data_IF_949608468740
#
_entry.id   IF_949608468740
#
_cell.length_a   1.000
_cell.length_b   1.000
_cell.length_c   1.000
_cell.angle_alpha   90.00
_cell.angle_beta   90.00
_cell.angle_gamma   90.00
#
_symmetry.space_group_name_H-M   'P 1'
#
loop_
_entity.id
_entity.type
_entity.pdbx_description
1 polymer ?
#
# COMPACT_ATOMS: atom_id res chain seq x y z
N UNK A 1 18.06 -28.84 -42.09
CA UNK A 1 18.06 -28.78 -41.00
C UNK A 1 17.56 -27.01 -41.62
N UNK A 2 15.81 -26.55 -41.19
CA UNK A 2 15.45 -25.23 -41.44
C UNK A 2 16.60 -23.93 -40.89
N UNK A 3 17.08 -23.26 -41.86
CA UNK A 3 17.70 -22.23 -40.96
C UNK A 3 16.28 -21.05 -40.64
N UNK A 4 16.64 -21.08 -39.34
CA UNK A 4 15.82 -20.13 -38.63
C UNK A 4 16.61 -18.22 -39.17
N UNK A 5 15.94 -17.82 -39.65
CA UNK A 5 16.11 -16.33 -40.21
C UNK A 5 16.43 -15.98 -38.50
N UNK A 6 17.47 -14.86 -38.51
CA UNK A 6 17.75 -13.50 -37.45
C UNK A 6 16.81 -13.00 -37.24
N UNK A 7 15.95 -12.24 -38.01
CA UNK A 7 15.17 -11.45 -38.05
C UNK A 7 14.16 -12.46 -37.67
N UNK A 8 13.76 -13.62 -37.23
CA UNK A 8 12.65 -13.87 -36.64
C UNK A 8 12.80 -13.87 -34.86
N UNK A 9 14.33 -14.21 -34.90
CA UNK A 9 14.84 -14.19 -33.58
C UNK A 9 14.59 -13.25 -32.87
N UNK A 10 15.03 -12.02 -33.61
CA UNK A 10 15.03 -10.80 -32.66
C UNK A 10 13.58 -10.56 -32.31
N UNK A 11 12.43 -10.51 -33.17
CA UNK A 11 11.56 -10.45 -32.99
C UNK A 11 10.60 -11.09 -31.81
N UNK A 12 11.17 -11.91 -31.50
CA UNK A 12 10.63 -12.79 -30.76
C UNK A 12 11.34 -12.52 -29.26
N UNK A 13 12.18 -12.10 -28.94
CA UNK A 13 13.34 -11.47 -27.74
C UNK A 13 12.37 -9.91 -27.70
N UNK A 14 12.26 -9.16 -28.44
CA UNK A 14 11.49 -7.75 -28.25
C UNK A 14 10.01 -8.53 -27.74
N UNK A 15 9.50 -9.13 -28.21
CA UNK A 15 7.78 -9.49 -27.36
C UNK A 15 8.42 -10.24 -25.80
N UNK A 16 8.88 -10.84 -25.80
CA UNK A 16 9.53 -11.47 -24.51
C UNK A 16 9.75 -10.32 -23.60
N UNK A 17 10.78 -9.52 -24.06
CA UNK A 17 10.78 -8.24 -23.11
C UNK A 17 9.90 -7.33 -22.55
N UNK A 18 8.63 -7.79 -23.44
CA UNK A 18 7.03 -6.26 -23.06
C UNK A 18 6.57 -7.37 -22.34
N UNK A 19 6.64 -8.84 -21.53
CA UNK A 19 6.44 -8.92 -20.44
C UNK A 19 6.63 -8.75 -19.13
N UNK A 20 6.79 -7.40 -18.51
CA UNK A 20 6.79 -6.90 -16.96
C UNK A 20 6.74 -8.29 -16.07
N UNK A 21 7.53 -8.28 -15.08
CA UNK A 21 7.86 -9.04 -13.95
C UNK A 21 6.51 -9.01 -13.72
N UNK A 22 6.43 -10.80 -13.49
CA UNK A 22 5.25 -11.43 -13.18
C UNK A 22 5.02 -11.40 -11.75
N UNK A 23 5.85 -10.71 -10.85
CA UNK A 23 5.73 -10.46 -9.20
C UNK A 23 4.26 -10.42 -8.87
N UNK A 24 4.21 -11.90 -8.20
CA UNK A 24 2.76 -11.63 -7.55
C UNK A 24 3.09 -10.53 -6.06
N UNK A 25 2.34 -9.09 -6.67
CA UNK A 25 2.70 -8.51 -5.64
C UNK A 25 1.69 -8.39 -4.76
N UNK A 26 1.94 -8.74 -3.46
CA UNK A 26 0.47 -8.58 -2.21
C UNK A 26 0.41 -7.54 -1.52
N UNK A 27 -0.65 -7.06 -1.14
CA UNK A 27 -0.58 -5.29 -1.08
C UNK A 27 -0.65 -6.04 0.64
N UNK A 28 0.25 -6.57 1.63
CA UNK A 28 -0.32 -6.42 3.01
C UNK A 28 0.24 -5.90 3.78
N UNK A 29 1.22 -4.86 3.09
CA UNK A 29 1.79 -3.69 3.82
C UNK A 29 0.55 -2.45 4.45
N UNK A 30 0.55 -2.09 5.89
CA UNK A 30 -0.30 -1.28 5.97
C UNK A 30 0.29 -0.58 7.55
N UNK A 31 0.53 0.35 7.63
CA UNK A 31 1.04 1.53 8.63
C UNK A 31 -0.28 1.62 9.76
N UNK A 32 0.14 1.65 10.77
CA UNK A 32 -0.66 2.10 12.32
C UNK A 32 -0.11 3.14 12.56
N UNK A 33 -1.13 4.17 12.74
CA UNK A 33 -0.11 5.85 12.66
C UNK A 33 -0.99 6.45 14.01
N UNK A 34 -0.10 6.85 14.78
CA UNK A 34 -0.57 7.44 16.31
C UNK A 34 -0.04 9.03 16.33
N UNK A 35 -0.89 10.16 16.34
CA UNK A 35 -0.67 11.17 15.41
C UNK A 35 -1.75 12.33 16.29
N UNK A 36 -1.12 13.83 16.76
CA UNK A 36 -2.29 14.99 17.18
C UNK A 36 -2.78 15.89 16.58
N UNK A 37 -3.20 16.39 16.29
CA UNK A 37 -3.45 17.49 15.30
C UNK A 37 -4.00 18.96 15.93
N UNK A 38 -3.41 19.95 14.95
CA UNK A 38 -3.73 20.85 15.72
C UNK A 38 -4.89 21.31 15.41
N UNK A 39 -5.35 21.09 14.15
CA UNK A 39 -6.90 21.56 13.99
C UNK A 39 -7.62 20.39 13.95
N UNK A 40 -8.73 20.74 13.82
CA UNK A 40 -9.90 19.95 13.96
C UNK A 40 -10.03 18.49 14.58
N UNK A 41 -10.89 17.61 14.40
CA UNK A 41 -10.96 16.55 15.54
C UNK A 41 -10.67 14.74 14.58
N UNK A 42 -9.81 14.00 15.40
CA UNK A 42 -9.68 12.13 14.93
C UNK A 42 -10.98 12.18 13.82
N UNK A 43 -12.20 12.52 14.08
CA UNK A 43 -13.10 11.86 12.83
C UNK A 43 -13.25 12.46 11.61
N UNK A 44 -12.56 13.62 10.99
CA UNK A 44 -12.41 14.24 10.24
C UNK A 44 -11.91 13.79 9.41
N UNK A 45 -10.44 12.61 9.47
CA UNK A 45 -9.32 12.26 8.79
C UNK A 45 -9.99 10.54 9.14
N UNK A 46 -11.08 10.13 9.51
CA UNK A 46 -11.31 8.56 9.50
C UNK A 46 -10.57 7.99 10.78
N UNK A 47 -9.76 8.58 11.91
CA UNK A 47 -8.96 8.18 12.60
C UNK A 47 -10.22 8.17 14.21
N UNK A 48 -9.76 6.91 14.91
CA UNK A 48 -10.18 7.11 16.43
C UNK A 48 -9.56 7.79 17.49
N UNK A 49 -10.38 8.92 18.03
CA UNK A 49 -9.84 9.06 19.58
C UNK A 49 -8.98 7.91 20.20
N UNK A 50 -8.04 8.47 20.89
CA UNK A 50 -7.58 7.34 21.71
C UNK A 50 -6.52 8.70 22.69
N UNK A 51 -6.37 7.77 24.58
CA UNK A 51 -5.65 8.77 25.42
C UNK A 51 -4.41 9.55 24.80
N UNK A 52 -3.76 8.75 23.85
CA UNK A 52 -2.61 10.04 23.38
C UNK A 52 -3.07 10.73 22.01
N UNK A 53 -4.19 10.90 21.62
CA UNK A 53 -4.45 11.51 20.36
C UNK A 53 -4.92 10.27 19.25
N UNK A 54 -5.04 10.67 18.12
CA UNK A 54 -5.69 9.80 17.17
C UNK A 54 -4.76 8.60 16.36
N UNK A 55 -5.94 7.58 16.51
CA UNK A 55 -4.90 6.42 15.96
C UNK A 55 -5.87 6.18 14.50
N UNK A 56 -5.37 5.44 13.11
CA UNK A 56 -5.70 5.12 12.18
C UNK A 56 -4.58 3.98 11.73
N UNK A 57 -5.06 3.12 10.64
CA UNK A 57 -4.66 2.32 9.78
C UNK A 57 -4.68 2.73 8.97
N UNK A 58 -3.23 3.20 7.85
CA UNK A 58 -3.38 3.94 6.52
C UNK A 58 -2.21 2.45 5.35
N UNK A 59 -2.71 3.17 4.41
CA UNK A 59 -1.84 2.46 3.51
C UNK A 59 -0.48 3.27 2.74
N UNK A 60 -0.16 2.87 2.04
CA UNK A 60 1.00 3.54 1.34
C UNK A 60 0.98 5.02 1.21
N UNK A 61 -0.16 4.75 0.21
CA UNK A 61 -1.01 6.20 -0.37
C UNK A 61 -1.41 7.12 0.84
N UNK A 62 -1.02 6.68 2.03
CA UNK A 62 -1.37 7.99 3.09
C UNK A 62 -2.86 7.68 3.36
N UNK A 63 -3.90 6.76 2.35
CA UNK A 63 -5.30 6.35 2.52
C UNK A 63 -5.75 5.81 3.94
N UNK A 64 -6.74 5.55 4.26
CA UNK A 64 -6.98 4.88 5.37
C UNK A 64 -7.51 3.74 5.18
N UNK A 65 -7.01 2.46 5.08
CA UNK A 65 -7.48 0.86 4.96
C UNK A 65 -8.74 0.99 4.66
N UNK A 66 -9.08 0.26 3.96
CA UNK A 66 -10.85 0.07 3.75
C UNK A 66 -10.75 -1.25 3.18
N UNK A 67 -11.72 -2.25 3.97
CA UNK A 67 -11.33 -3.80 3.78
C UNK A 67 -9.87 -4.68 4.04
N UNK A 68 -9.48 -5.40 3.63
CA UNK A 68 -8.10 -6.27 4.34
C UNK A 68 -6.74 -6.01 3.78
N UNK A 69 -6.81 -5.25 2.52
CA UNK A 69 -5.56 -5.11 1.88
C UNK A 69 -5.45 -4.02 1.45
N UNK A 70 -4.12 -3.50 1.10
CA UNK A 70 -3.49 -1.95 0.51
C UNK A 70 -3.84 -2.05 -1.21
N UNK A 71 -4.81 -2.97 -2.06
CA UNK A 71 -4.90 -3.04 -2.94
C UNK A 71 -5.70 -1.40 -4.16
N UNK A 72 -5.22 -1.02 -4.94
CA UNK A 72 -5.95 -0.44 -5.47
C UNK A 72 -7.12 -0.51 -5.69
N UNK A 73 -7.58 -1.95 -6.25
CA UNK A 73 -8.87 -2.61 -6.52
C UNK A 73 -8.72 -4.07 -6.01
N UNK A 74 -9.53 -4.38 -6.30
CA UNK A 74 -9.87 -6.30 -5.54
C UNK A 74 -8.77 -7.12 -5.75
N UNK A 75 -8.41 -7.50 -4.49
CA UNK A 75 -7.58 -8.65 -4.68
C UNK A 75 -7.86 -9.94 -4.21
N UNK A 76 -7.30 -10.65 -4.93
CA UNK A 76 -7.71 -12.76 -4.11
C UNK A 76 -7.89 -12.28 -2.68
N UNK A 77 -8.06 -13.78 -1.79
CA UNK A 77 -8.45 -13.79 -0.58
C UNK A 77 -7.10 -13.88 -0.15
N UNK A 78 -5.87 -14.04 -0.76
CA UNK A 78 -4.63 -14.21 -0.19
C UNK A 78 -4.42 -12.55 -0.13
N UNK A 79 -4.73 -11.53 -0.64
CA UNK A 79 -4.38 -10.25 -0.47
C UNK A 79 -3.20 -9.82 -1.70
N UNK A 80 -3.23 -11.05 -2.96
CA UNK A 80 -2.31 -10.75 -4.06
C UNK A 80 -3.22 -10.41 -5.05
N UNK A 81 -2.18 -10.06 -6.43
CA UNK A 81 -2.94 -9.99 -7.48
C UNK A 81 -4.42 -9.30 -7.30
N UNK A 82 -3.81 -7.91 -6.26
CA UNK A 82 -4.86 -6.78 -6.82
C UNK A 82 -5.40 -6.13 -8.08
N UNK A 83 -6.24 -5.66 -8.54
CA UNK A 83 -6.64 -4.85 -9.41
C UNK A 83 -5.48 -3.91 -9.54
N UNK A 84 -4.73 -3.57 -10.64
CA UNK A 84 -3.90 -2.34 -10.32
C UNK A 84 -3.09 -1.92 -9.55
N UNK A 85 -2.46 -3.34 -9.07
CA UNK A 85 -1.31 -3.26 -7.90
C UNK A 85 -1.76 -2.94 -6.27
N UNK A 86 -0.65 -2.39 -5.58
CA UNK A 86 -0.73 -2.29 -4.57
C UNK A 86 -0.79 -0.36 -4.43
N UNK A 87 -1.14 0.41 -3.71
CA UNK A 87 -1.42 1.26 -3.41
C UNK A 87 0.62 1.87 -3.04
N UNK A 88 0.75 2.39 -3.54
CA UNK A 88 1.85 3.18 -3.02
C UNK A 88 2.25 4.64 -2.81
N UNK A 89 3.52 5.18 -1.72
CA UNK A 89 3.86 6.87 -1.15
C UNK A 89 4.55 5.87 -0.08
N UNK A 90 4.36 6.91 0.54
CA UNK A 90 5.02 6.58 2.07
C UNK A 90 4.07 7.06 3.40
N UNK A 91 3.69 6.26 3.55
CA UNK A 91 2.66 6.12 4.37
C UNK A 91 2.50 7.27 5.97
N UNK A 92 3.00 7.47 7.02
CA UNK A 92 2.51 8.75 7.85
C UNK A 92 2.77 9.95 6.63
N UNK A 93 3.92 10.04 6.10
CA UNK A 93 4.34 11.49 5.33
C UNK A 93 3.31 11.54 4.69
N UNK A 94 2.69 10.21 3.32
CA UNK A 94 1.73 10.90 1.96
C UNK A 94 0.25 11.31 3.06
N UNK A 95 -0.26 10.51 4.29
CA UNK A 95 -0.94 10.82 5.52
C UNK A 95 -0.80 12.04 5.80
N UNK A 96 0.33 12.54 6.28
CA UNK A 96 0.60 14.09 7.09
C UNK A 96 0.02 14.74 5.64
N UNK A 97 0.32 14.44 4.02
CA UNK A 97 0.21 15.35 3.39
C UNK A 97 -0.90 16.10 2.60
N UNK A 98 -1.63 14.49 2.73
CA UNK A 98 -2.94 14.63 1.75
C UNK A 98 -3.81 15.31 2.99
N UNK A 99 -3.49 15.75 4.32
CA UNK A 99 -4.11 16.43 5.52
C UNK A 99 -3.27 17.33 5.99
N UNK A 100 -2.52 18.06 5.37
CA UNK A 100 -1.65 19.00 5.75
C UNK A 100 -2.43 20.10 6.23
N UNK A 101 -4.10 20.39 6.20
CA UNK A 101 -4.97 21.99 6.90
C UNK A 101 -5.26 21.55 8.04
N UNK A 102 -5.30 20.25 8.53
CA UNK A 102 -5.15 20.12 10.09
C UNK A 102 -3.90 19.72 11.26
N UNK A 103 -2.25 20.29 10.23
CA UNK A 103 -1.59 20.40 11.24
C UNK A 103 -1.48 18.83 11.95
N UNK A 104 -1.24 17.89 11.38
CA UNK A 104 -0.95 16.87 11.84
C UNK A 104 0.68 16.15 12.29
N UNK A 105 0.25 15.92 13.60
CA UNK A 105 1.75 16.01 14.31
C UNK A 105 2.26 13.99 14.25
N UNK A 106 2.69 13.17 13.95
CA UNK A 106 2.78 11.95 13.84
C UNK A 106 3.80 11.75 15.22
N UNK A 107 3.33 11.25 16.64
CA UNK A 107 4.01 10.51 17.28
C UNK A 107 4.45 9.15 16.94
N UNK A 108 3.92 8.45 16.21
CA UNK A 108 4.42 7.08 15.81
C UNK A 108 3.70 6.23 14.69
N UNK A 109 4.60 5.77 14.04
CA UNK A 109 4.53 5.11 12.39
C UNK A 109 4.65 3.63 12.81
N UNK A 110 3.57 2.49 12.57
CA UNK A 110 3.90 1.23 12.85
C UNK A 110 3.87 0.53 11.49
N UNK A 111 4.43 0.10 11.04
CA UNK A 111 4.67 -0.86 9.59
C UNK A 111 4.33 -2.42 10.26
N UNK A 112 3.02 -2.64 9.76
CA UNK A 112 2.60 -4.44 10.22
C UNK A 112 2.53 -4.99 8.78
N UNK A 113 3.02 -5.46 8.32
CA UNK A 113 3.30 -6.69 7.22
C UNK A 113 2.49 -7.82 7.97
N UNK A 114 1.89 -8.43 7.14
CA UNK A 114 -0.15 -8.93 7.40
C UNK A 114 0.54 -10.69 7.60
N UNK A 115 1.95 -10.60 7.60
CA UNK A 115 1.99 -12.15 8.06
C UNK A 115 3.04 -12.53 8.56
N UNK A 116 3.98 -11.73 9.66
CA UNK A 116 4.74 -11.96 10.97
C UNK A 116 4.15 -11.45 12.25
N UNK A 117 4.00 -12.68 13.14
CA UNK A 117 3.26 -12.61 14.02
C UNK A 117 1.58 -12.42 14.31
N UNK A 118 0.80 -12.72 14.21
CA UNK A 118 -0.40 -12.39 14.91
C UNK A 118 -0.77 -14.17 15.17
N UNK A 119 -0.17 -15.10 15.32
CA UNK A 119 -0.30 -16.48 16.18
C UNK A 119 -0.62 -16.28 17.46
N UNK A 120 -0.99 -15.96 18.40
CA UNK A 120 -1.16 -15.94 19.83
C UNK A 120 -2.74 -15.18 20.03
N UNK A 121 -3.35 -15.79 19.85
CA UNK A 121 -4.81 -16.24 20.81
C UNK A 121 -5.19 -17.56 20.54
#
# INVERSE_FOLDING_TARGET
MRAVSASVLLILVVWVSSFGESNADCCWTRAKLIFTMGNGSCGMVNARSTRYGCEITVCADGMVLVGSYCGKGSCNLFGCFCRGGCRRGNFGESFVEINRRYEINLISTQLKMANVTDTEA
#
